data_IF_536912025288
#
_entry.id   IF_536912025288
#
_cell.length_a   1.000
_cell.length_b   1.000
_cell.length_c   1.000
_cell.angle_alpha   90.00
_cell.angle_beta   90.00
_cell.angle_gamma   90.00
#
_symmetry.space_group_name_H-M   'P 1'
#
loop_
_entity.id
_entity.type
_entity.pdbx_description
1 polymer ?
#
# COMPACT_ATOMS: atom_id res chain seq x y z
N UNK A 1 10.45 -11.23 -17.65
CA UNK A 1 12.18 -11.48 -18.27
C UNK A 1 12.42 -12.78 -17.72
N UNK A 2 12.43 -12.90 -16.50
CA UNK A 2 13.06 -14.21 -15.92
C UNK A 2 12.02 -15.43 -16.23
N UNK A 3 10.45 -14.92 -15.91
CA UNK A 3 9.90 -16.07 -16.67
C UNK A 3 9.84 -16.33 -17.98
N UNK A 4 9.81 -15.92 -18.64
CA UNK A 4 10.03 -16.18 -20.66
C UNK A 4 11.36 -16.81 -20.67
N UNK A 5 12.56 -17.06 -20.09
CA UNK A 5 13.49 -17.31 -19.79
C UNK A 5 13.88 -18.15 -18.67
N UNK A 6 12.66 -18.26 -17.99
CA UNK A 6 13.31 -19.78 -16.94
C UNK A 6 14.46 -19.49 -16.09
N UNK A 7 14.71 -18.57 -15.91
CA UNK A 7 15.94 -17.32 -14.93
C UNK A 7 15.55 -18.24 -13.67
N UNK A 8 16.42 -18.70 -12.63
CA UNK A 8 16.68 -18.45 -11.50
C UNK A 8 16.76 -17.62 -10.50
N UNK A 9 15.83 -17.24 -9.47
CA UNK A 9 16.62 -15.93 -8.20
C UNK A 9 16.85 -16.70 -7.05
N UNK A 10 18.02 -16.16 -6.83
CA UNK A 10 18.04 -17.08 -5.53
C UNK A 10 17.36 -16.33 -4.33
N UNK A 11 16.68 -17.07 -3.07
CA UNK A 11 15.90 -16.93 -2.22
C UNK A 11 16.22 -15.43 -1.50
N UNK A 12 17.61 -15.17 -1.16
CA UNK A 12 18.14 -13.75 -0.52
C UNK A 12 17.56 -12.79 -1.31
N UNK A 13 17.72 -12.98 -3.37
CA UNK A 13 17.16 -12.09 -3.78
C UNK A 13 15.94 -11.65 -3.91
N UNK A 14 15.38 -12.46 -3.66
CA UNK A 14 14.06 -12.72 -3.55
C UNK A 14 13.53 -11.57 -2.43
N UNK A 15 14.01 -12.20 -1.34
CA UNK A 15 13.61 -11.34 0.38
C UNK A 15 13.82 -9.76 0.05
N UNK A 16 15.58 -10.01 -0.44
CA UNK A 16 16.02 -8.45 -1.00
C UNK A 16 14.85 -6.95 -1.71
N UNK A 17 14.35 -7.96 -2.43
CA UNK A 17 13.21 -7.62 -3.53
C UNK A 17 11.63 -7.00 -3.05
N UNK A 18 11.30 -8.32 -1.91
CA UNK A 18 10.23 -8.31 -1.45
C UNK A 18 10.46 -6.71 -0.58
N UNK A 19 11.79 -6.64 0.37
CA UNK A 19 11.50 -5.65 1.43
C UNK A 19 11.77 -4.38 0.87
N UNK A 20 11.93 -4.43 -0.55
CA UNK A 20 12.05 -2.97 -1.67
C UNK A 20 10.57 -2.82 -1.64
N UNK A 21 9.77 -3.89 -2.03
CA UNK A 21 8.63 -3.68 -2.55
C UNK A 21 7.48 -3.56 -0.74
N UNK A 22 7.58 -4.06 -0.02
CA UNK A 22 7.33 -3.73 1.03
C UNK A 22 7.22 -2.39 1.28
N UNK A 23 8.59 -1.80 1.97
CA UNK A 23 8.76 -0.55 1.99
C UNK A 23 8.38 0.47 1.08
N UNK A 24 8.18 0.51 -0.28
CA UNK A 24 7.76 1.34 -0.85
C UNK A 24 6.44 1.83 -0.82
N UNK A 25 5.43 0.51 -1.07
CA UNK A 25 4.19 0.21 -0.41
C UNK A 25 3.52 0.86 1.06
N UNK A 26 4.53 0.83 1.74
CA UNK A 26 4.27 1.47 3.39
C UNK A 26 4.52 2.79 3.17
N UNK A 27 5.55 3.17 2.66
CA UNK A 27 5.79 4.68 1.92
C UNK A 27 4.34 5.64 1.23
N UNK A 28 3.64 4.46 0.70
CA UNK A 28 2.89 4.83 0.14
C UNK A 28 1.67 5.20 0.54
N UNK A 29 0.91 3.73 1.21
CA UNK A 29 0.01 3.80 2.06
C UNK A 29 -0.14 4.91 3.25
N UNK A 30 1.29 5.00 3.80
CA UNK A 30 0.98 6.66 4.38
C UNK A 30 1.32 7.85 3.44
N UNK A 31 1.74 7.64 2.59
CA UNK A 31 1.43 8.84 1.77
C UNK A 31 -0.33 9.85 1.38
N UNK A 32 -0.71 8.47 1.02
CA UNK A 32 -2.64 7.85 -0.05
C UNK A 32 -3.17 8.88 1.53
N UNK A 33 -2.33 7.93 3.02
CA UNK A 33 -3.59 8.47 4.12
C UNK A 33 -3.44 10.02 4.23
N UNK A 34 -2.25 10.53 4.67
CA UNK A 34 -2.21 11.52 5.47
C UNK A 34 -2.33 12.81 4.54
N UNK A 35 -1.29 12.59 3.43
CA UNK A 35 -0.25 13.93 2.11
C UNK A 35 -2.38 13.95 1.38
N UNK A 36 -2.97 13.07 1.24
CA UNK A 36 -4.02 12.71 0.00
C UNK A 36 -5.63 12.86 0.54
N UNK A 37 -5.67 12.05 2.01
CA UNK A 37 -7.28 12.04 2.06
C UNK A 37 -7.45 12.29 3.49
N UNK A 38 -6.40 12.45 4.46
CA UNK A 38 -6.55 13.63 5.94
C UNK A 38 -7.41 14.79 5.55
N UNK A 39 -6.70 15.57 4.47
CA UNK A 39 -6.86 16.73 4.04
C UNK A 39 -8.67 16.59 3.80
N UNK A 40 -9.01 16.11 3.51
CA UNK A 40 -10.33 16.43 3.28
C UNK A 40 -11.31 16.13 4.37
N UNK A 41 -10.61 15.62 5.23
CA UNK A 41 -11.50 15.77 6.72
C UNK A 41 -10.66 16.70 7.99
N UNK A 42 -9.74 17.02 7.71
CA UNK A 42 -8.86 17.49 8.50
C UNK A 42 -9.20 19.33 8.37
N UNK A 43 -9.08 19.91 9.37
CA UNK A 43 -9.28 21.61 9.18
C UNK A 43 -8.19 21.68 10.43
N UNK A 44 -6.71 21.99 9.51
CA UNK A 44 -5.82 22.61 10.27
C UNK A 44 -5.73 23.98 11.44
N UNK A 45 -6.64 25.12 10.64
CA UNK A 45 -6.99 26.06 11.90
C UNK A 45 -7.97 26.31 12.88
N UNK A 46 -8.97 24.76 12.80
CA UNK A 46 -9.62 24.51 13.52
C UNK A 46 -8.56 24.04 15.23
N UNK A 47 -7.41 23.63 14.87
CA UNK A 47 -6.84 23.01 15.54
C UNK A 47 -5.96 23.73 17.07
N UNK A 48 -5.81 25.18 16.58
CA UNK A 48 -5.38 26.22 17.20
C UNK A 48 -6.79 26.23 18.06
N UNK A 49 -7.78 25.93 18.20
CA UNK A 49 -8.75 25.98 19.11
C UNK A 49 -8.86 24.56 20.19
N UNK A 50 -7.85 23.80 20.13
CA UNK A 50 -7.73 22.28 20.66
C UNK A 50 -7.15 22.53 22.06
N UNK A 51 -7.61 22.00 22.71
CA UNK A 51 -6.53 21.62 24.44
C UNK A 51 -5.47 20.64 24.44
N UNK A 52 -4.40 21.28 24.65
CA UNK A 52 -3.61 19.82 24.08
C UNK A 52 -3.26 19.18 25.04
N UNK A 53 -4.04 18.88 26.29
CA UNK A 53 -3.56 18.22 27.16
C UNK A 53 -5.00 17.55 27.36
N UNK A 54 -6.16 17.69 26.61
CA UNK A 54 -7.30 16.94 26.19
C UNK A 54 -6.78 16.41 24.86
N UNK A 55 -6.61 16.68 24.03
CA UNK A 55 -5.89 15.82 22.85
C UNK A 55 -5.32 14.46 23.62
N UNK A 56 -4.14 14.99 24.38
CA UNK A 56 -3.01 13.69 24.68
C UNK A 56 -4.41 12.56 25.66
N UNK A 57 -5.06 13.21 26.40
CA UNK A 57 -5.51 12.31 27.28
C UNK A 57 -7.22 11.45 26.39
N UNK A 58 -7.39 12.11 25.24
CA UNK A 58 -8.00 11.43 24.34
C UNK A 58 -7.53 10.13 23.49
N UNK A 59 -5.72 10.00 23.82
CA UNK A 59 -5.41 8.97 23.13
C UNK A 59 -5.05 8.12 24.09
N UNK A 60 -5.17 8.30 25.44
CA UNK A 60 -4.67 7.30 26.71
C UNK A 60 -5.65 5.73 26.30
N UNK A 61 -5.20 4.59 26.23
CA UNK A 61 -5.54 3.72 26.31
C UNK A 61 -5.86 3.03 24.49
N UNK A 62 -5.60 4.07 23.54
CA UNK A 62 -5.74 3.55 22.01
C UNK A 62 -4.57 3.50 21.74
N UNK A 63 -3.65 4.14 22.08
CA UNK A 63 -1.97 4.73 21.63
C UNK A 63 -0.83 4.86 23.00
N UNK A 64 -0.05 4.41 22.88
CA UNK A 64 0.97 4.06 23.59
C UNK A 64 2.03 4.92 22.81
N UNK A 65 1.93 5.93 21.72
CA UNK A 65 3.14 6.63 20.92
C UNK A 65 3.39 7.38 21.40
N UNK A 66 4.72 7.69 22.06
CA UNK A 66 5.30 8.49 23.04
C UNK A 66 5.44 10.18 22.92
N UNK A 67 4.72 10.86 20.96
CA UNK A 67 5.21 11.80 20.76
C UNK A 67 3.20 12.51 20.85
N UNK A 68 2.59 11.30 21.10
CA UNK A 68 1.36 12.00 21.90
C UNK A 68 1.11 12.10 23.47
N UNK A 69 2.09 13.61 23.22
CA UNK A 69 1.62 14.21 24.58
C UNK A 69 1.51 15.94 24.75
N UNK A 70 0.76 16.16 25.43
CA UNK A 70 0.51 17.72 25.58
C UNK A 70 1.67 18.66 25.19
N UNK A 71 2.86 18.26 25.61
CA UNK A 71 3.80 19.04 24.80
C UNK A 71 3.97 19.16 23.54
N UNK A 72 4.60 18.06 22.88
CA UNK A 72 4.28 17.88 21.60
C UNK A 72 2.99 18.45 20.60
N UNK A 73 1.37 18.16 21.51
CA UNK A 73 0.92 18.91 20.44
C UNK A 73 0.63 20.66 21.12
N UNK A 74 1.33 21.26 21.70
CA UNK A 74 1.48 22.62 22.21
C UNK A 74 2.79 22.89 21.06
N UNK A 75 3.49 22.11 20.93
CA UNK A 75 4.54 22.35 19.67
C UNK A 75 3.79 22.77 18.45
N UNK A 76 3.21 21.48 17.86
CA UNK A 76 2.53 21.63 16.68
C UNK A 76 1.67 23.09 16.81
N UNK A 77 1.02 23.32 17.57
CA UNK A 77 -0.02 24.42 17.69
C UNK A 77 0.71 25.45 17.51
N UNK A 78 2.32 25.70 18.40
CA UNK A 78 2.70 26.89 17.40
C UNK A 78 3.48 26.90 16.35
N UNK A 79 4.00 25.89 15.57
CA UNK A 79 4.42 25.47 14.11
C UNK A 79 3.02 26.30 13.19
N UNK A 80 1.82 25.56 13.66
CA UNK A 80 0.32 26.44 13.21
C UNK A 80 0.24 27.15 12.72
N UNK A 81 0.28 28.09 14.26
CA UNK A 81 -0.08 29.65 14.79
C UNK A 81 1.20 30.31 13.52
N UNK A 82 2.31 30.03 13.28
CA UNK A 82 2.83 30.36 13.11
C UNK A 82 3.05 30.34 11.33
N UNK A 83 2.49 29.44 11.20
CA UNK A 83 1.69 29.36 9.21
C UNK A 83 0.65 29.87 9.07
N UNK A 84 -0.32 30.07 10.53
CA UNK A 84 -1.50 31.27 9.82
C UNK A 84 -1.10 32.32 9.68
N UNK A 85 -0.36 32.78 10.45
CA UNK A 85 0.58 34.77 11.28
C UNK A 85 1.33 34.99 9.87
N UNK A 86 1.93 33.82 8.65
CA UNK A 86 2.73 34.19 7.94
C UNK A 86 1.32 34.41 6.68
N UNK A 87 0.48 34.51 6.35
CA UNK A 87 -0.42 34.85 5.60
C UNK A 87 -0.50 33.43 4.33
N UNK A 88 0.61 32.54 4.26
CA UNK A 88 0.81 31.46 3.58
C UNK A 88 0.08 30.40 3.96
N UNK A 89 -0.87 29.95 3.94
CA UNK A 89 -1.57 28.95 4.22
C UNK A 89 -1.52 27.93 3.23
N UNK A 90 -1.87 27.90 1.66
CA UNK A 90 -1.56 27.74 0.35
C UNK A 90 -2.86 27.00 0.69
N UNK A 91 -2.48 25.70 0.37
CA UNK A 91 -3.75 24.72 0.32
C UNK A 91 -4.44 24.62 1.28
N UNK A 92 -3.94 25.08 2.81
CA UNK A 92 -4.33 24.96 3.92
C UNK A 92 -5.52 26.51 4.40
N UNK A 93 -5.60 26.95 3.23
CA UNK A 93 -6.94 28.24 3.66
C UNK A 93 -8.37 27.71 3.24
N UNK A 94 -9.08 28.21 4.36
CA UNK A 94 -10.59 27.73 4.64
C UNK A 94 -11.22 28.16 3.80
N UNK A 95 -11.09 28.64 2.72
CA UNK A 95 -11.48 28.48 1.33
C UNK A 95 -11.76 27.50 0.76
N UNK A 96 -10.79 26.45 0.64
CA UNK A 96 -11.11 25.36 0.42
C UNK A 96 -11.37 24.08 1.39
N UNK A 97 -11.09 24.14 2.85
CA UNK A 97 -10.86 23.23 3.49
C UNK A 97 -12.19 23.29 4.93
N UNK A 98 -12.78 24.42 4.93
CA UNK A 98 -13.61 24.81 5.70
C UNK A 98 -14.70 24.09 5.02
N UNK A 99 -14.96 23.41 4.63
CA UNK A 99 -16.32 22.75 4.29
C UNK A 99 -17.08 21.84 5.24
N UNK A 100 -18.62 22.37 5.16
CA UNK A 100 -19.08 21.65 6.24
C UNK A 100 -18.83 20.34 7.17
N UNK A 101 -18.80 19.65 6.08
CA UNK A 101 -18.75 18.46 6.17
C UNK A 101 -17.50 17.69 7.06
N UNK A 102 -16.36 18.41 6.99
CA UNK A 102 -15.37 18.70 8.22
C UNK A 102 -15.83 19.10 9.47
N UNK A 103 -15.85 17.81 10.03
CA UNK A 103 -16.39 17.45 11.56
C UNK A 103 -16.05 17.05 12.84
N UNK A 104 -14.71 17.32 12.15
CA UNK A 104 -13.76 16.80 13.82
C UNK A 104 -13.49 18.12 14.67
N UNK A 105 -13.46 17.30 15.69
CA UNK A 105 -13.54 18.28 16.62
C UNK A 105 -12.01 19.06 17.01
N UNK A 106 -11.76 20.37 17.44
CA UNK A 106 -10.39 20.52 17.20
C UNK A 106 -8.99 19.92 17.80
N UNK A 107 -9.20 19.07 19.04
CA UNK A 107 -8.66 18.34 19.83
C UNK A 107 -8.29 17.29 18.36
N UNK A 108 -8.89 16.50 18.06
CA UNK A 108 -8.32 15.66 16.78
C UNK A 108 -7.86 16.00 15.97
N UNK A 109 -8.56 17.20 14.84
CA UNK A 109 -7.85 18.13 13.83
C UNK A 109 -6.45 18.36 14.20
N UNK A 110 -6.03 18.62 15.38
CA UNK A 110 -4.41 18.62 16.18
C UNK A 110 -4.08 17.91 16.51
N UNK A 111 -4.02 16.51 16.74
CA UNK A 111 -4.05 15.24 16.71
C UNK A 111 -3.69 15.07 15.34
N UNK A 112 -4.88 14.91 14.41
CA UNK A 112 -4.38 14.62 13.21
C UNK A 112 -3.29 15.66 12.18
N UNK A 113 -3.23 16.96 12.70
CA UNK A 113 -1.92 17.43 11.96
C UNK A 113 -0.57 17.60 12.63
N UNK A 114 -0.46 16.62 13.83
CA UNK A 114 0.53 16.58 14.52
C UNK A 114 1.29 14.42 14.37
N UNK A 115 0.20 13.95 13.79
CA UNK A 115 0.69 12.84 13.17
C UNK A 115 0.77 12.78 11.27
N UNK A 116 0.37 13.82 10.66
CA UNK A 116 0.49 14.32 9.76
C UNK A 116 2.18 14.54 9.61
N UNK A 117 2.63 15.49 9.98
CA UNK A 117 4.29 15.99 10.47
C UNK A 117 5.06 14.93 10.70
N UNK A 118 4.64 13.96 11.58
CA UNK A 118 5.03 12.17 11.68
C UNK A 118 4.98 11.38 10.61
N UNK A 119 4.26 11.22 10.12
CA UNK A 119 4.20 10.67 8.85
C UNK A 119 5.22 11.08 8.07
N UNK A 120 5.27 12.18 7.64
CA UNK A 120 6.67 12.56 6.49
C UNK A 120 8.16 12.10 7.41
N UNK A 121 8.17 12.11 8.44
CA UNK A 121 9.44 11.46 8.85
C UNK A 121 9.39 9.64 8.65
N UNK A 122 8.40 9.19 9.22
CA UNK A 122 8.48 7.84 8.59
C UNK A 122 8.40 7.67 6.95
N UNK A 123 7.53 8.38 6.26
CA UNK A 123 7.82 8.03 4.71
C UNK A 123 9.53 8.12 4.48
N UNK A 124 10.56 8.96 4.98
CA UNK A 124 11.72 8.77 5.11
C UNK A 124 12.39 7.89 5.15
N UNK A 125 11.86 7.12 6.31
CA UNK A 125 12.57 6.13 6.91
C UNK A 125 11.89 5.06 6.00
N UNK A 126 11.16 4.68 5.69
CA UNK A 126 10.70 3.96 4.21
C UNK A 126 11.33 3.85 3.20
N UNK A 127 11.74 5.45 2.52
CA UNK A 127 12.48 5.69 1.49
C UNK A 127 14.09 5.31 1.36
N UNK A 128 14.29 5.30 3.00
CA UNK A 128 15.87 4.48 3.41
C UNK A 128 15.67 3.20 2.96
N UNK A 129 14.65 2.33 3.55
CA UNK A 129 15.16 1.35 3.12
C UNK A 129 15.10 0.78 1.51
N UNK A 130 14.04 1.45 1.01
CA UNK A 130 14.32 1.41 -0.43
C UNK A 130 15.35 1.64 -1.01
N UNK A 131 16.17 3.23 -0.57
CA UNK A 131 17.17 3.31 -1.10
C UNK A 131 18.65 2.68 -1.07
N UNK A 132 18.62 1.82 0.36
CA UNK A 132 20.02 0.93 0.89
C UNK A 132 19.48 -0.45 -0.01
N UNK A 133 18.98 -1.04 0.01
CA UNK A 133 18.33 -2.62 -0.76
C UNK A 133 18.77 -2.22 -2.23
N UNK A 134 17.86 -0.76 -2.61
CA UNK A 134 17.17 -0.65 -4.39
C UNK A 134 18.29 0.04 -4.77
N UNK A 135 19.56 0.92 -4.45
CA UNK A 135 20.57 1.51 -4.56
C UNK A 135 20.10 3.18 -4.99
N UNK A 136 18.77 3.38 -4.71
CA UNK A 136 18.28 4.52 -4.77
C UNK A 136 16.77 4.82 -4.73
N UNK A 137 15.77 5.31 -4.75
CA UNK A 137 14.52 5.94 -5.02
C UNK A 137 14.00 6.92 -5.41
N UNK A 138 13.12 7.23 -5.99
CA UNK A 138 12.10 6.00 -6.31
C UNK A 138 12.47 4.98 -7.14
N UNK A 139 12.74 5.17 -8.38
CA UNK A 139 13.58 3.90 -9.42
C UNK A 139 14.56 3.17 -9.01
N UNK A 140 14.36 1.94 -8.69
CA UNK A 140 15.32 1.34 -8.43
C UNK A 140 16.37 1.13 -9.28
N UNK A 141 17.29 0.80 -9.21
CA UNK A 141 19.20 0.14 -9.83
C UNK A 141 19.53 -1.07 -9.68
N UNK A 142 18.85 -1.69 -8.70
CA UNK A 142 19.64 -2.72 -8.38
C UNK A 142 18.91 -4.16 -8.85
N UNK A 143 18.00 -4.24 -9.31
CA UNK A 143 16.98 -5.60 -10.38
C UNK A 143 18.56 -5.49 -11.36
N UNK A 144 18.40 -7.30 -11.33
CA UNK A 144 18.92 -7.81 -12.16
C UNK A 144 18.41 -9.01 -12.76
N UNK A 145 18.66 -9.75 -14.42
CA UNK A 145 17.98 -11.43 -14.30
C UNK A 145 18.87 -11.96 -13.41
N UNK A 146 17.60 -12.71 -12.88
CA UNK A 146 18.35 -13.60 -11.58
C UNK A 146 19.11 -13.21 -10.52
N UNK A 147 18.40 -12.06 -10.10
CA UNK A 147 18.76 -11.61 -8.85
C UNK A 147 18.73 -10.00 -8.60
N UNK A 148 19.53 -9.96 -7.43
CA UNK A 148 19.88 -8.22 -7.45
C UNK A 148 21.60 -8.27 -7.68
N UNK A 149 21.60 -6.92 -8.37
CA UNK A 149 23.02 -6.63 -8.36
C UNK A 149 23.99 -6.19 -7.43
N UNK A 150 23.63 -5.74 -6.06
CA UNK A 150 23.91 -5.89 -4.50
C UNK A 150 24.37 -7.10 -3.69
N UNK A 151 25.33 -7.34 -4.33
CA UNK A 151 26.19 -8.46 -3.22
C UNK A 151 26.12 -8.44 -1.50
N UNK A 152 25.83 -9.63 -1.10
CA UNK A 152 25.84 -9.38 0.67
C UNK A 152 27.50 -9.73 0.65
N UNK A 153 27.33 -8.66 1.68
CA UNK A 153 29.32 -8.68 2.12
C UNK A 153 29.21 -8.38 3.26
N UNK A 154 29.79 -9.01 4.16
CA UNK A 154 29.42 -8.48 6.24
C UNK A 154 30.48 -7.40 6.09
N UNK A 155 32.23 -7.86 5.35
CA UNK A 155 33.07 -7.23 5.73
C UNK A 155 33.42 -5.86 4.45
N UNK A 156 32.19 -5.38 4.08
CA UNK A 156 32.37 -4.68 2.55
C UNK A 156 31.65 -3.52 2.70
N UNK A 157 32.21 -2.22 3.28
CA UNK A 157 31.88 -0.97 3.22
C UNK A 157 31.10 -0.75 2.13
N UNK A 158 31.42 -1.18 0.43
CA UNK A 158 30.38 -0.93 -0.64
C UNK A 158 29.61 -1.26 -0.79
N UNK A 159 28.79 -2.54 -0.12
CA UNK A 159 27.83 -3.47 -0.24
C UNK A 159 26.89 -3.78 0.64
N UNK A 160 25.60 -4.13 0.67
CA UNK A 160 25.12 -5.02 1.73
C UNK A 160 25.84 -5.52 2.72
N UNK A 161 26.40 -5.01 3.56
CA UNK A 161 26.97 -5.45 5.12
C UNK A 161 26.20 -5.32 6.30
N UNK A 162 26.63 -5.59 7.53
CA UNK A 162 26.32 -5.89 8.54
C UNK A 162 25.74 -4.49 8.86
N UNK A 163 26.64 -3.23 8.96
CA UNK A 163 25.47 -2.03 9.67
C UNK A 163 24.45 -1.56 8.53
N UNK A 164 24.60 -1.80 7.46
CA UNK A 164 23.29 -1.67 6.52
C UNK A 164 22.21 -2.19 6.75
N UNK A 165 22.44 -3.40 7.14
CA UNK A 165 21.17 -4.43 7.35
C UNK A 165 20.77 -4.34 8.52
N UNK A 166 21.85 -4.02 9.87
CA UNK A 166 20.73 -3.22 11.21
C UNK A 166 20.24 -1.97 11.23
N UNK A 167 21.25 -0.84 10.15
CA UNK A 167 20.36 0.68 9.73
C UNK A 167 18.92 0.27 9.05
N UNK A 168 18.82 -0.46 8.28
CA UNK A 168 17.22 -1.47 8.05
C UNK A 168 16.33 -1.55 8.40
N UNK A 169 16.76 -2.47 9.78
CA UNK A 169 16.17 -3.08 11.11
C UNK A 169 15.57 -2.04 12.07
N UNK A 170 16.50 -0.86 12.44
CA UNK A 170 16.17 0.57 12.77
C UNK A 170 14.86 0.82 12.01
N UNK A 171 15.26 1.26 11.29
CA UNK A 171 13.91 2.05 10.17
C UNK A 171 12.62 0.70 10.21
N UNK A 172 12.47 -0.05 10.29
CA UNK A 172 11.97 -1.03 10.36
C UNK A 172 11.03 -0.78 11.70
N UNK A 173 11.52 -0.65 12.75
CA UNK A 173 10.85 -0.57 14.24
C UNK A 173 10.42 0.62 14.41
N UNK A 174 10.91 1.21 14.03
CA UNK A 174 10.14 2.79 13.46
C UNK A 174 9.06 3.19 13.05
N UNK A 175 8.90 2.46 11.87
CA UNK A 175 7.74 2.43 11.04
C UNK A 175 6.80 1.05 11.62
N UNK A 176 7.12 -0.07 12.68
CA UNK A 176 6.53 -0.59 12.96
C UNK A 176 5.42 0.17 14.08
N UNK A 177 6.49 0.66 15.00
CA UNK A 177 5.58 1.53 15.95
C UNK A 177 4.61 2.67 15.70
N UNK A 178 5.32 3.01 14.63
CA UNK A 178 4.22 4.30 13.91
C UNK A 178 3.16 3.84 13.34
N UNK A 179 3.11 2.83 12.51
CA UNK A 179 1.60 2.06 11.59
C UNK A 179 0.93 1.60 12.72
N UNK A 180 1.42 1.13 14.29
CA UNK A 180 0.62 0.26 15.05
C UNK A 180 -0.18 1.17 15.40
N UNK A 181 0.75 2.00 16.73
CA UNK A 181 0.22 3.25 16.87
C UNK A 181 -0.24 4.41 16.71
N UNK A 182 -0.43 4.85 15.69
CA UNK A 182 -0.76 5.91 15.05
C UNK A 182 -1.47 5.79 14.08
N UNK A 183 -0.74 5.34 12.77
CA UNK A 183 -1.48 4.82 11.03
C UNK A 183 -3.09 4.28 12.08
N UNK A 184 -2.94 2.92 12.55
CA UNK A 184 -4.34 2.03 12.60
C UNK A 184 -5.68 2.57 13.29
N UNK A 185 -4.59 3.74 14.16
CA UNK A 185 -5.64 4.23 15.44
C UNK A 185 -6.27 5.40 14.40
N UNK A 186 -5.69 6.25 14.15
CA UNK A 186 -5.58 7.36 12.96
C UNK A 186 -7.17 7.01 12.31
N UNK A 187 -6.91 5.69 11.26
CA UNK A 187 -7.84 5.37 9.99
C UNK A 187 -9.28 4.74 10.72
N UNK A 188 -9.46 4.17 12.63
CA UNK A 188 -10.61 3.67 13.34
C UNK A 188 -10.71 4.78 13.63
N UNK A 189 -10.09 6.15 13.86
CA UNK A 189 -10.95 7.57 14.63
C UNK A 189 -11.47 7.92 13.28
N UNK A 190 -10.53 8.07 12.33
CA UNK A 190 -11.83 8.84 11.13
C UNK A 190 -13.14 7.57 10.51
N UNK A 191 -12.87 6.28 11.12
CA UNK A 191 -14.01 5.76 10.51
C UNK A 191 -15.12 6.28 11.75
N UNK A 192 -14.52 6.09 12.72
CA UNK A 192 -16.13 6.62 14.04
C UNK A 192 -16.41 7.86 13.98
N UNK A 193 -15.53 9.09 12.83
CA UNK A 193 -16.11 10.43 13.67
C UNK A 193 -16.84 10.46 12.15
N UNK A 194 -16.80 9.47 10.85
CA UNK A 194 -17.74 10.05 9.68
C UNK A 194 -17.98 8.56 9.38
N UNK A 195 -19.10 7.91 9.81
CA UNK A 195 -20.16 6.61 9.77
C UNK A 195 -20.71 6.64 8.48
N UNK A 196 -21.01 7.87 8.10
CA UNK A 196 -21.85 8.01 6.85
C UNK A 196 -21.75 7.44 5.57
N UNK A 197 -19.68 7.98 5.61
CA UNK A 197 -18.81 7.34 4.77
C UNK A 197 -18.87 5.97 4.56
N UNK A 198 -19.07 5.35 5.45
CA UNK A 198 -19.02 3.73 5.32
C UNK A 198 -20.64 3.23 4.73
N UNK A 199 -21.23 4.07 4.42
CA UNK A 199 -22.36 3.84 2.79
C UNK A 199 -22.11 4.44 1.60
N UNK A 200 -21.13 5.46 1.67
CA UNK A 200 -20.71 5.82 0.51
C UNK A 200 -19.89 5.03 -0.78
N UNK A 201 -19.76 5.43 -1.76
CA UNK A 201 -18.78 5.17 -2.73
C UNK A 201 -18.89 3.33 -3.09
N UNK A 202 -20.16 2.74 -3.12
CA UNK A 202 -20.09 1.22 -3.15
C UNK A 202 -19.77 0.98 -4.70
N UNK A 203 -18.72 0.12 -5.17
CA UNK A 203 -18.43 0.03 -6.59
C UNK A 203 -19.17 -1.97 -6.68
N UNK A 204 -19.09 -2.22 -8.09
CA UNK A 204 -19.80 -3.76 -9.06
C UNK A 204 -19.15 -4.59 -7.38
N UNK A 205 -18.53 -4.69 -6.48
CA UNK A 205 -18.30 -5.59 -5.49
C UNK A 205 -17.34 -6.85 -6.01
N UNK A 206 -16.65 -6.83 -7.04
CA UNK A 206 -16.47 -7.93 -7.68
C UNK A 206 -14.77 -7.23 -6.90
N UNK A 207 -14.11 -8.46 -6.65
CA UNK A 207 -12.06 -8.09 -5.63
C UNK A 207 -11.90 -8.95 -6.99
N UNK A 208 -10.49 -8.30 -7.26
CA UNK A 208 -9.15 -9.54 -7.70
C UNK A 208 -8.29 -9.08 -7.15
N UNK A 209 -7.38 -9.91 -6.47
CA UNK A 209 -6.09 -9.53 -5.95
C UNK A 209 -4.97 -11.19 -6.30
N UNK A 210 -3.43 -11.01 -6.84
CA UNK A 210 -3.00 -11.84 -6.92
C UNK A 210 -2.38 -12.37 -5.72
N UNK A 211 -1.38 -13.29 -4.91
CA UNK A 211 -0.59 -13.78 -4.01
C UNK A 211 0.60 -12.86 -4.06
N UNK A 212 0.83 -12.07 -2.53
CA UNK A 212 2.02 -11.25 -2.90
C UNK A 212 2.92 -12.18 -1.96
N UNK A 213 4.17 -11.31 -1.81
CA UNK A 213 5.72 -11.49 -1.19
C UNK A 213 6.29 -12.99 -1.09
N UNK A 214 6.87 -14.05 -2.59
CA UNK A 214 7.06 -15.08 -2.44
C UNK A 214 8.57 -15.24 -1.76
N UNK A 215 8.25 -16.66 -1.02
CA UNK A 215 9.43 -16.58 -0.17
C UNK A 215 9.92 -17.95 -0.27
N UNK A 216 9.86 -18.31 -1.54
CA UNK A 216 10.73 -19.40 -2.16
C UNK A 216 11.15 -19.04 -3.48
N UNK A 217 12.69 -19.91 -4.20
CA UNK A 217 12.99 -19.74 -5.57
C UNK A 217 11.99 -20.18 -6.58
N UNK A 218 10.86 -20.86 -6.83
CA UNK A 218 9.94 -21.10 -7.71
C UNK A 218 8.50 -20.07 -7.41
N UNK A 219 8.74 -19.31 -6.52
CA UNK A 219 7.06 -18.69 -6.51
C UNK A 219 6.24 -19.22 -6.45
N UNK A 220 6.37 -20.49 -5.44
CA UNK A 220 5.03 -20.96 -5.19
C UNK A 220 4.55 -20.80 -4.05
N UNK A 221 5.15 -20.39 -2.96
CA UNK A 221 4.65 -19.74 -1.61
C UNK A 221 4.45 -18.29 -1.52
N UNK A 222 3.53 -18.36 -1.35
CA UNK A 222 3.75 -16.10 -0.56
C UNK A 222 2.91 -16.31 0.68
N UNK A 223 3.26 -15.15 1.34
CA UNK A 223 3.34 -14.58 2.41
C UNK A 223 1.47 -13.55 2.92
N UNK A 224 1.32 -13.09 1.93
CA UNK A 224 -0.24 -12.75 1.10
C UNK A 224 -0.91 -13.39 0.36
N UNK A 225 -2.03 -14.09 0.73
CA UNK A 225 -3.25 -14.21 -0.07
C UNK A 225 -3.68 -14.05 -1.40
N UNK A 226 -3.95 -14.48 -2.60
CA UNK A 226 -4.83 -13.80 -2.99
C UNK A 226 -6.21 -14.38 -3.53
N UNK A 227 -6.91 -14.03 -4.82
CA UNK A 227 -8.61 -14.46 -4.62
C UNK A 227 -8.97 -13.31 -5.45
N UNK A 228 -10.43 -14.07 -6.28
CA UNK A 228 -11.42 -13.54 -6.60
C UNK A 228 -12.39 -13.60 -5.50
N UNK A 229 -13.46 -12.55 -5.85
CA UNK A 229 -15.09 -12.19 -4.89
C UNK A 229 -15.77 -11.95 -6.45
N UNK A 230 -17.19 -12.71 -6.12
CA UNK A 230 -18.28 -11.41 -6.68
C UNK A 230 -19.24 -11.25 -6.04
N UNK A 231 -19.71 -9.57 -6.50
CA UNK A 231 -20.89 -9.12 -5.91
C UNK A 231 -20.89 -8.97 -4.38
N UNK A 232 -19.69 -8.74 -3.93
CA UNK A 232 -19.22 -8.62 -2.81
C UNK A 232 -20.09 -9.82 -1.89
N UNK A 233 -19.76 -10.97 -1.88
CA UNK A 233 -19.92 -12.45 -1.60
C UNK A 233 -18.78 -13.43 -1.31
N UNK A 234 -18.04 -13.28 0.20
CA UNK A 234 -17.37 -13.79 0.62
C UNK A 234 -17.22 -15.24 0.15
N UNK A 235 -18.36 -15.91 0.11
CA UNK A 235 -18.50 -17.29 -0.45
C UNK A 235 -18.56 -17.46 -1.58
N UNK A 236 -18.37 -16.69 -2.44
CA UNK A 236 -18.09 -16.75 -4.09
C UNK A 236 -16.29 -16.96 -3.93
N UNK A 237 -15.74 -16.87 -2.81
CA UNK A 237 -14.13 -16.82 -3.09
C UNK A 237 -14.10 -17.89 -4.08
N UNK A 238 -13.00 -17.81 -4.73
CA UNK A 238 -11.91 -18.85 -4.98
C UNK A 238 -10.38 -17.86 -5.30
N UNK A 239 -9.87 -18.84 -4.41
CA UNK A 239 -8.32 -18.64 -4.37
C UNK A 239 -7.64 -18.67 -5.63
N UNK A 240 -6.64 -17.74 -5.40
CA UNK A 240 -5.57 -17.54 -6.34
C UNK A 240 -4.21 -17.71 -5.77
N UNK A 241 -3.60 -19.00 -6.02
CA UNK A 241 -2.63 -19.39 -5.18
C UNK A 241 -0.91 -19.01 -5.95
N UNK A 242 -1.01 -18.66 -7.26
CA UNK A 242 0.19 -18.51 -7.91
C UNK A 242 -0.33 -16.66 -8.70
N UNK A 243 1.01 -16.10 -9.09
CA UNK A 243 0.58 -14.82 -9.54
C UNK A 243 0.36 -14.82 -11.05
N UNK A 244 0.91 -16.24 -11.44
CA UNK A 244 0.11 -16.93 -13.12
C UNK A 244 -0.59 -17.68 -13.07
N UNK A 245 -1.52 -17.28 -12.51
CA UNK A 245 -2.77 -18.48 -12.56
C UNK A 245 -3.33 -17.90 -13.83
N UNK A 246 -3.20 -19.04 -14.47
CA UNK A 246 -4.27 -19.03 -15.81
C UNK A 246 -5.96 -18.53 -15.90
N UNK A 247 -6.13 -18.76 -14.84
CA UNK A 247 -7.75 -17.92 -14.49
C UNK A 247 -7.54 -16.66 -14.43
N UNK A 248 -6.66 -16.08 -13.97
CA UNK A 248 -6.06 -14.62 -13.94
C UNK A 248 -5.37 -14.18 -15.42
N UNK A 249 -4.95 -14.89 -15.62
CA UNK A 249 -4.01 -14.37 -17.14
C UNK A 249 -5.23 -14.75 -18.28
N UNK A 250 -6.28 -16.02 -18.62
CA UNK A 250 -7.26 -15.39 -19.53
C UNK A 250 -8.32 -14.86 -19.00
N UNK A 251 -8.79 -13.87 -18.04
CA UNK A 251 -9.60 -13.45 -17.42
C UNK A 251 -9.28 -12.03 -17.82
N UNK A 252 -8.06 -11.10 -18.17
CA UNK A 252 -8.20 -10.05 -18.30
C UNK A 252 -8.08 -9.46 -19.92
N UNK A 253 -8.89 -8.84 -19.93
CA UNK A 253 -8.65 -8.17 -21.69
C UNK A 253 -9.08 -6.29 -21.19
N UNK A 254 -8.11 -5.90 -22.41
CA UNK A 254 -8.17 -4.72 -22.30
C UNK A 254 -8.92 -4.14 -23.79
N UNK A 255 -9.62 -2.83 -23.17
CA UNK A 255 -10.54 -2.49 -24.41
C UNK A 255 -10.04 -1.11 -25.00
N UNK A 256 -10.00 -0.96 -26.18
CA UNK A 256 -9.51 0.10 -26.75
C UNK A 256 -11.18 1.16 -27.14
N UNK A 257 -12.38 0.80 -26.76
CA UNK A 257 -13.09 1.25 -27.18
C UNK A 257 -13.46 2.75 -26.52
N UNK A 258 -12.89 3.52 -25.52
CA UNK A 258 -13.11 4.61 -25.11
C UNK A 258 -11.52 5.25 -25.14
N UNK A 259 -10.51 4.89 -25.91
CA UNK A 259 -9.44 5.09 -26.02
C UNK A 259 -9.03 5.45 -27.45
N UNK A 260 -8.03 6.27 -27.59
CA UNK A 260 -7.44 6.29 -28.92
C UNK A 260 -6.27 5.50 -29.31
N UNK A 261 -6.68 4.15 -29.62
CA UNK A 261 -6.21 3.37 -29.92
C UNK A 261 -7.11 2.73 -31.47
N UNK A 262 -6.31 2.17 -32.53
CA UNK A 262 -6.63 1.20 -33.16
C UNK A 262 -7.72 -0.08 -33.40
N UNK A 263 -7.54 -0.32 -32.16
CA UNK A 263 -8.55 -1.60 -31.64
C UNK A 263 -9.46 -1.29 -30.94
N UNK A 264 -10.86 -1.43 -31.18
CA UNK A 264 -11.53 -1.21 -29.86
C UNK A 264 -12.41 -2.65 -29.56
N UNK A 265 -11.81 -3.88 -30.22
CA UNK A 265 -12.02 -5.48 -29.05
C UNK A 265 -11.32 -5.45 -27.85
N UNK A 266 -12.16 -5.88 -26.80
CA UNK A 266 -11.61 -6.33 -25.87
C UNK A 266 -10.52 -7.53 -25.76
N UNK A 267 -9.18 -7.55 -25.91
CA UNK A 267 -7.92 -8.80 -26.36
C UNK A 267 -7.36 -8.38 -25.06
N UNK A 268 -7.10 -10.05 -25.10
CA UNK A 268 -5.60 -10.25 -23.87
C UNK A 268 -4.56 -8.82 -24.29
N UNK A 269 -3.76 -8.57 -23.27
CA UNK A 269 -3.02 -7.27 -23.34
C UNK A 269 -1.51 -8.08 -24.38
N UNK A 270 -1.11 -9.39 -24.89
CA UNK A 270 -0.46 -9.79 -26.06
C UNK A 270 -0.75 -9.97 -27.06
N UNK A 271 -2.18 -10.16 -27.38
CA UNK A 271 -3.23 -10.07 -28.28
C UNK A 271 -3.26 -9.17 -28.67
N UNK A 272 -3.67 -7.87 -28.24
CA UNK A 272 -3.48 -6.27 -28.72
C UNK A 272 -2.69 -5.56 -29.24
N UNK A 273 -2.93 -4.88 -30.11
CA UNK A 273 -1.57 -4.54 -31.22
C UNK A 273 -1.85 -3.05 -30.64
N UNK A 274 -1.22 -2.31 -29.67
CA UNK A 274 -1.33 -0.99 -29.05
C UNK A 274 -0.91 0.31 -30.47
N UNK A 275 -1.76 -0.11 -30.86
CA UNK A 275 -1.60 1.70 -32.23
C UNK A 275 -1.82 2.54 -32.14
N UNK A 276 -1.44 3.56 -31.43
CA UNK A 276 -1.99 5.10 -31.33
C UNK A 276 -2.72 5.47 -32.17
N UNK A 277 -4.05 5.87 -32.25
CA UNK A 277 -5.00 6.81 -33.29
C UNK A 277 -5.78 7.76 -32.46
N UNK A 278 -5.53 9.13 -32.23
CA UNK A 278 -5.44 10.47 -31.44
C UNK A 278 -6.98 10.83 -32.99
N UNK A 279 -8.09 10.86 -32.32
CA UNK A 279 -9.44 11.31 -33.16
C UNK A 279 -10.50 12.22 -32.31
N UNK A 280 -9.65 12.92 -32.01
CA UNK A 280 -10.28 13.91 -31.21
C UNK A 280 -11.03 13.51 -29.80
N UNK A 281 -12.13 14.77 -28.99
CA UNK A 281 -12.43 14.25 -27.85
C UNK A 281 -13.54 14.24 -28.45
N UNK A 282 -14.44 12.69 -27.80
CA UNK A 282 -15.81 12.17 -28.27
C UNK A 282 -16.38 11.69 -27.26
N UNK A 283 -17.43 12.67 -26.54
CA UNK A 283 -18.08 12.05 -24.69
C UNK A 283 -18.50 10.58 -24.93
N UNK A 284 -19.24 10.56 -25.96
CA UNK A 284 -19.42 8.98 -26.03
C UNK A 284 -19.06 7.83 -26.67
N UNK A 285 -17.63 7.93 -27.38
CA UNK A 285 -16.57 7.55 -28.14
C UNK A 285 -15.60 7.37 -27.34
N UNK A 286 -14.20 8.01 -27.98
CA UNK A 286 -12.87 8.13 -27.44
C UNK A 286 -11.97 9.39 -27.06
N UNK A 287 -12.29 9.15 -25.46
CA UNK A 287 -12.23 10.34 -24.35
C UNK A 287 -10.52 10.47 -23.96
N UNK A 288 -9.27 9.02 -23.99
CA UNK A 288 -8.20 9.17 -22.97
C UNK A 288 -7.57 8.07 -23.73
N UNK A 289 -6.38 8.61 -23.44
CA UNK A 289 -5.33 7.36 -24.06
C UNK A 289 -5.37 5.85 -22.78
N UNK A 290 -6.18 6.46 -21.68
CA UNK A 290 -6.00 4.91 -21.02
C UNK A 290 -7.15 3.57 -21.32
N UNK A 291 -6.79 2.47 -21.57
CA UNK A 291 -7.62 1.51 -22.00
C UNK A 291 -8.45 1.13 -20.61
N UNK A 292 -9.43 0.19 -20.77
CA UNK A 292 -10.32 -0.18 -19.59
C UNK A 292 -10.21 -1.44 -19.47
N UNK A 293 -9.19 -1.99 -18.73
CA UNK A 293 -9.29 -3.43 -18.58
C UNK A 293 -10.52 -4.13 -17.63
N UNK A 294 -10.96 -5.55 -18.12
CA UNK A 294 -12.03 -5.53 -17.29
C UNK A 294 -11.43 -6.93 -17.19
N UNK A 295 -12.38 -7.98 -16.22
CA UNK A 295 -11.71 -9.13 -15.54
C UNK A 295 -13.27 -10.24 -15.95
N UNK A 296 -12.91 -11.04 -16.97
CA UNK A 296 -14.24 -11.80 -17.44
C UNK A 296 -15.25 -11.44 -18.22
N UNK A 297 -14.89 -9.68 -18.68
CA UNK A 297 -16.27 -9.30 -18.93
C UNK A 297 -16.68 -8.49 -17.99
N UNK A 298 -16.48 -8.53 -16.83
CA UNK A 298 -17.10 -7.65 -15.68
C UNK A 298 -15.44 -6.63 -15.18
N UNK A 299 -16.10 -5.57 -14.34
CA UNK A 299 -15.77 -4.57 -14.08
C UNK A 299 -15.17 -5.26 -12.60
N UNK A 300 -13.81 -5.19 -11.97
CA UNK A 300 -13.42 -5.77 -10.77
C UNK A 300 -12.63 -4.10 -10.40
N UNK A 301 -12.77 -4.26 -9.29
CA UNK A 301 -11.83 -3.68 -7.90
C UNK A 301 -10.40 -4.79 -7.67
N UNK A 302 -9.57 -3.35 -7.96
CA UNK A 302 -8.29 -4.24 -7.47
C UNK A 302 -7.78 -2.96 -6.84
N UNK A 303 -6.54 -3.55 -5.58
CA UNK A 303 -5.98 -2.40 -4.27
C UNK A 303 -6.56 -2.49 -3.50
N UNK A 304 -6.65 -1.39 -2.05
CA UNK A 304 -6.54 -2.15 -0.75
C UNK A 304 -8.15 -2.80 -0.59
N UNK A 305 -8.91 -2.26 -1.14
CA UNK A 305 -10.34 -3.20 -0.31
C UNK A 305 -9.97 -4.51 -1.23
N UNK A 306 -9.84 -4.85 -2.31
CA UNK A 306 -9.34 -5.73 -2.92
C UNK A 306 -8.72 -7.07 -2.19
N UNK A 307 -7.49 -6.30 -1.27
CA UNK A 307 -6.58 -7.16 -0.51
C UNK A 307 -7.15 -7.39 0.68
N UNK A 308 -7.68 -6.48 1.01
CA UNK A 308 -9.04 -6.56 2.10
C UNK A 308 -9.81 -7.80 2.09
N UNK A 309 -10.59 -7.08 1.52
CA UNK A 309 -12.16 -8.58 1.03
C UNK A 309 -11.44 -10.01 0.77
N UNK A 310 -10.37 -9.97 0.15
CA UNK A 310 -9.89 -11.77 -0.58
C UNK A 310 -9.03 -12.14 0.57
N UNK A 311 -8.39 -11.28 1.56
CA UNK A 311 -7.37 -11.82 2.30
C UNK A 311 -8.41 -12.18 3.71
N UNK A 312 -9.46 -11.66 3.96
CA UNK A 312 -10.05 -11.85 4.93
C UNK A 312 -10.89 -13.51 4.53
N UNK A 313 -11.80 -13.34 3.08
CA UNK A 313 -11.67 -14.65 2.72
C UNK A 313 -11.47 -15.91 2.84
N UNK A 314 -9.89 -15.43 2.03
CA UNK A 314 -9.01 -16.91 2.86
C UNK A 314 -8.55 -17.14 3.95
N UNK A 315 -9.05 -16.15 4.65
CA UNK A 315 -8.83 -16.53 6.25
C UNK A 315 -7.27 -16.46 6.29
N UNK A 316 -6.71 -15.24 5.85
CA UNK A 316 -5.06 -14.50 5.62
C UNK A 316 -4.70 -14.10 7.08
N UNK A 317 -3.81 -15.21 7.83
CA UNK A 317 -3.33 -14.30 9.14
C UNK A 317 -3.41 -13.00 9.57
N UNK A 318 -2.06 -12.44 8.73
CA UNK A 318 -1.89 -11.26 9.04
C UNK A 318 -2.80 -10.18 8.94
N UNK A 319 -3.34 -10.63 7.38
CA UNK A 319 -5.13 -9.29 7.01
C UNK A 319 -6.26 -9.49 8.55
N UNK A 320 -6.46 -11.26 8.66
CA UNK A 320 -7.57 -10.93 9.43
C UNK A 320 -6.95 -10.51 11.18
N UNK A 321 -5.57 -10.69 11.26
CA UNK A 321 -5.75 -9.76 12.75
C UNK A 321 -5.67 -8.52 13.24
N UNK A 322 -4.72 -7.71 11.97
CA UNK A 322 -4.54 -6.29 11.61
C UNK A 322 -6.27 -5.42 12.06
N UNK A 323 -7.34 -6.90 11.02
CA UNK A 323 -8.72 -5.90 10.35
C UNK A 323 -9.26 -5.99 11.84
N UNK A 324 -9.23 -7.33 13.23
CA UNK A 324 -9.60 -7.26 14.22
C UNK A 324 -9.29 -6.05 14.81
N UNK A 325 -7.98 -6.15 15.20
CA UNK A 325 -7.65 -4.56 16.05
C UNK A 325 -7.96 -3.56 15.72
N UNK A 326 -8.03 -3.12 14.29
CA UNK A 326 -8.49 -1.92 13.89
C UNK A 326 -10.35 -2.08 14.20
N UNK A 327 -10.84 -2.88 14.14
CA UNK A 327 -12.26 -3.12 14.11
C UNK A 327 -12.67 -2.80 15.79
N UNK A 328 -11.64 -3.88 16.46
CA UNK A 328 -11.58 -3.23 18.22
C UNK A 328 -11.77 -1.94 18.85
N UNK A 329 -10.78 -1.29 18.10
CA UNK A 329 -10.38 0.41 18.13
C UNK A 329 -11.93 1.20 18.00
N UNK A 330 -12.46 0.57 16.37
CA UNK A 330 -13.56 1.37 15.96
C UNK A 330 -14.68 0.72 17.02
N UNK A 331 -15.26 -0.66 17.51
CA UNK A 331 -16.38 -0.46 18.27
C UNK A 331 -15.71 0.04 19.89
N UNK A 332 -14.91 0.27 20.56
CA UNK A 332 -14.84 0.90 21.80
C UNK A 332 -14.28 2.41 21.94
N UNK A 333 -14.48 3.50 20.36
CA UNK A 333 -14.77 4.34 20.04
C UNK A 333 -15.88 5.03 19.81
N UNK A 334 -16.80 4.07 19.21
CA UNK A 334 -18.40 4.20 18.84
C UNK A 334 -19.28 3.46 19.79
N UNK A 335 -19.11 2.40 20.38
CA UNK A 335 -20.28 1.01 20.90
C UNK A 335 -20.89 0.39 19.70
N UNK A 336 -19.85 0.49 18.42
CA UNK A 336 -20.69 -0.14 17.26
C UNK A 336 -20.02 -1.23 16.61
N UNK A 337 -20.62 -2.23 15.86
CA UNK A 337 -19.71 -3.10 15.33
C UNK A 337 -19.61 -3.07 14.12
N UNK A 338 -18.17 -2.60 13.38
CA UNK A 338 -17.80 -2.40 12.22
C UNK A 338 -18.34 -3.90 11.57
N UNK A 339 -19.08 -3.75 10.34
CA UNK A 339 -19.19 -4.85 9.08
C UNK A 339 -18.99 -4.77 8.42
N UNK A 340 -18.77 -6.26 7.77
CA UNK A 340 -18.18 -6.62 5.96
C UNK A 340 -19.09 -5.60 5.22
N UNK A 341 -20.10 -5.66 5.46
CA UNK A 341 -21.05 -5.23 4.25
C UNK A 341 -20.46 -3.38 4.36
N UNK A 342 -20.34 -2.90 5.41
CA UNK A 342 -19.98 -1.24 5.83
C UNK A 342 -18.27 -1.13 5.02
N UNK A 343 -17.79 -2.13 4.71
CA UNK A 343 -16.47 -2.20 4.15
C UNK A 343 -16.57 -1.82 2.52
N UNK A 344 -17.72 -2.43 1.70
CA UNK A 344 -18.01 -2.15 0.28
C UNK A 344 -18.31 -0.48 0.25
N UNK A 345 -16.87 0.60 0.49
CA UNK A 345 -17.02 1.77 0.98
C UNK A 345 -15.97 2.70 0.76
N UNK A 346 -16.27 4.09 0.61
CA UNK A 346 -14.65 4.85 0.64
C UNK A 346 -14.24 4.56 1.81
N UNK A 347 -14.87 4.56 3.14
CA UNK A 347 -13.56 4.65 4.61
C UNK A 347 -13.49 2.75 4.05
N UNK A 348 -13.86 1.80 3.67
CA UNK A 348 -13.44 0.67 3.67
C UNK A 348 -12.27 0.55 2.67
N UNK A 349 -12.29 0.96 1.41
CA UNK A 349 -10.63 1.76 1.04
C UNK A 349 -9.50 2.26 1.90
N UNK A 350 -9.80 3.17 2.67
CA UNK A 350 -9.13 3.78 3.54
C UNK A 350 -8.65 2.71 4.71
N UNK A 351 -10.01 2.16 5.39
CA UNK A 351 -9.44 0.72 6.24
C UNK A 351 -8.75 -0.34 5.24
N UNK A 352 -9.15 -1.00 4.49
CA UNK A 352 -8.60 -1.86 3.84
C UNK A 352 -6.59 -1.16 3.77
N UNK A 353 -6.63 -0.31 2.89
CA UNK A 353 -5.19 0.12 2.89
C UNK A 353 -4.57 0.43 4.38
N UNK A 354 -5.19 0.72 5.55
CA UNK A 354 -4.35 0.65 6.65
C UNK A 354 -4.19 -1.25 7.13
N UNK A 355 -5.28 -1.98 6.82
CA UNK A 355 -4.65 -3.24 7.40
C UNK A 355 -3.81 -3.70 6.29
N UNK A 356 -3.60 -3.25 5.25
CA UNK A 356 -2.87 -3.83 4.16
C UNK A 356 -1.40 -3.33 4.40
N UNK A 357 -1.23 -1.97 4.99
CA UNK A 357 -0.18 -1.65 5.70
C UNK A 357 0.45 -2.19 6.67
N UNK A 358 -0.44 -2.64 7.92
CA UNK A 358 0.19 -3.44 8.78
C UNK A 358 0.31 -4.81 8.64
N UNK A 359 -0.64 -5.21 7.49
CA UNK A 359 0.55 -6.90 7.24
C UNK A 359 1.35 -6.98 6.22
N UNK A 360 2.12 -5.88 5.20
CA UNK A 360 3.15 -5.44 4.70
C UNK A 360 4.12 -4.95 5.69
N UNK A 361 4.16 -4.17 6.86
CA UNK A 361 5.26 -4.22 7.46
C UNK A 361 5.31 -5.40 9.19
N UNK A 362 4.56 -6.21 8.66
CA UNK A 362 4.90 -7.52 9.34
C UNK A 362 6.01 -8.45 8.35
N UNK A 363 5.61 -8.32 7.40
CA UNK A 363 5.98 -9.43 6.01
C UNK A 363 7.35 -8.19 6.04
N UNK A 364 7.73 -7.06 6.13
CA UNK A 364 8.63 -6.61 6.15
C UNK A 364 9.73 -7.01 7.05
N UNK A 365 9.44 -7.15 8.18
CA UNK A 365 9.84 -7.35 9.44
C UNK A 365 10.44 -9.05 9.49
N UNK A 366 9.01 -9.62 8.57
CA UNK A 366 9.82 -11.36 8.78
C UNK A 366 10.86 -11.76 7.39
N UNK A 367 11.13 -10.77 6.34
CA UNK A 367 11.60 -10.73 5.45
C UNK A 367 13.50 -10.39 5.84
N UNK A 368 12.88 -9.50 6.52
CA UNK A 368 14.25 -9.14 6.94
C UNK A 368 14.83 -10.33 7.89
N UNK A 369 13.95 -10.80 8.91
CA UNK A 369 14.68 -11.97 9.32
C UNK A 369 15.20 -13.19 8.69
N UNK A 370 14.34 -13.33 8.22
CA UNK A 370 14.62 -14.72 6.93
C UNK A 370 15.87 -14.01 6.17
N UNK A 371 16.06 -13.12 5.82
CA UNK A 371 17.68 -12.61 5.15
C UNK A 371 18.37 -13.04 6.05
N UNK A 372 18.42 -12.67 7.30
CA UNK A 372 19.44 -12.66 8.42
C UNK A 372 20.01 -13.88 8.72
N UNK A 373 18.76 -14.74 8.52
CA UNK A 373 18.91 -16.33 9.05
C UNK A 373 19.75 -16.90 8.27
N UNK A 374 19.57 -16.78 7.11
CA UNK A 374 20.32 -17.13 5.54
C UNK A 374 21.86 -16.96 5.64
N UNK A 375 22.28 -15.56 5.68
CA UNK A 375 23.30 -15.28 5.88
C UNK A 375 24.12 -15.89 7.58
N UNK A 376 23.48 -15.75 8.32
CA UNK A 376 23.55 -16.89 9.33
C UNK A 376 24.16 -18.16 9.09
N UNK A 377 23.73 -18.76 8.32
CA UNK A 377 23.61 -20.18 7.84
C UNK A 377 25.36 -20.29 6.79
N UNK A 378 25.60 -18.91 6.43
CA UNK A 378 26.44 -18.85 5.23
C UNK A 378 25.78 -18.38 3.71
N UNK A 379 24.57 -18.63 3.59
CA UNK A 379 24.18 -18.50 2.27
C UNK A 379 23.91 -16.82 1.98
N UNK A 380 25.18 -16.56 1.27
CA UNK A 380 25.07 -14.61 0.71
C UNK A 380 24.60 -14.48 -0.87
N UNK A 381 24.30 -15.36 -1.44
CA UNK A 381 24.33 -15.97 -2.86
C UNK A 381 23.16 -14.71 -2.84
N UNK A 382 22.62 -14.17 -3.50
CA UNK A 382 21.91 -12.72 -4.50
C UNK A 382 21.37 -12.27 -5.63
N UNK A 383 22.28 -12.92 -6.56
CA UNK A 383 22.87 -13.14 -7.94
C UNK A 383 22.97 -14.67 -8.50
N UNK A 384 22.64 -15.13 -9.72
CA UNK A 384 22.68 -16.18 -10.07
C UNK A 384 22.97 -15.64 -11.60
N UNK A 385 24.56 -15.91 -12.24
CA UNK A 385 24.13 -15.41 -13.75
C UNK A 385 23.19 -16.61 -14.81
N UNK A 386 22.47 -15.42 -15.21
CA UNK A 386 21.87 -16.29 -16.23
C UNK A 386 21.95 -15.91 -17.58
N UNK A 387 22.23 -17.07 -18.70
CA UNK A 387 22.52 -17.23 -19.90
C UNK A 387 21.36 -16.48 -20.56
N UNK A 388 21.17 -15.11 -21.50
CA UNK A 388 20.23 -14.82 -22.13
C UNK A 388 20.32 -15.21 -23.27
N UNK A 389 19.53 -16.21 -23.98
CA UNK A 389 19.19 -16.57 -25.16
C UNK A 389 19.61 -15.62 -26.48
N UNK A 390 20.44 -15.36 -27.47
CA UNK A 390 20.84 -14.29 -28.01
C UNK A 390 19.89 -14.67 -29.38
N UNK A 391 18.73 -15.43 -29.69
CA UNK A 391 17.84 -15.35 -31.09
C UNK A 391 16.70 -16.65 -29.85
N UNK A 392 15.27 -16.08 -30.59
CA UNK A 392 14.24 -17.05 -30.49
C UNK A 392 13.32 -15.49 -29.81
N UNK A 393 12.35 -16.36 -29.79
CA UNK A 393 10.88 -15.45 -29.26
C UNK A 393 10.57 -16.23 -28.05
N UNK A 394 10.51 -15.37 -27.07
CA UNK A 394 10.33 -15.71 -26.09
C UNK A 394 8.86 -14.88 -25.03
N UNK A 395 8.02 -16.08 -24.61
CA UNK A 395 7.13 -15.19 -23.92
C UNK A 395 7.10 -14.90 -22.27
N UNK A 396 7.03 -13.88 -21.70
CA UNK A 396 6.23 -14.17 -20.50
C UNK A 396 5.55 -13.79 -19.11
N UNK A 397 4.68 -13.93 -18.83
CA UNK A 397 3.88 -13.71 -17.47
C UNK A 397 4.47 -12.74 -16.35
N UNK A 398 4.26 -11.56 -16.11
CA UNK A 398 4.13 -11.13 -14.45
C UNK A 398 3.24 -10.46 -14.13
N UNK A 399 2.40 -10.86 -12.82
CA UNK A 399 2.14 -10.26 -12.07
C UNK A 399 2.49 -9.67 -10.74
N UNK A 400 1.84 -8.19 -10.31
CA UNK A 400 2.55 -7.72 -8.91
C UNK A 400 0.99 -6.70 -8.29
N UNK A 401 1.23 -7.09 -7.40
CA UNK A 401 0.57 -5.97 -6.34
C UNK A 401 1.19 -4.67 -5.91
N UNK A 402 0.63 -3.60 -6.23
CA UNK A 402 1.34 -2.36 -5.93
C UNK A 402 0.13 -1.69 -5.10
N UNK A 403 0.40 -0.47 -4.38
CA UNK A 403 -0.28 0.14 -3.19
C UNK A 403 -1.89 0.35 -4.09
N UNK A 404 -2.31 0.61 -5.20
CA UNK A 404 -3.08 1.23 -5.52
C UNK A 404 -4.01 -0.03 -6.56
N UNK A 405 -3.32 -1.10 -6.70
CA UNK A 405 -4.02 -2.44 -7.39
C UNK A 405 -3.13 -3.41 -8.20
N UNK A 406 -3.69 -4.19 -8.83
CA UNK A 406 -2.83 -5.67 -9.83
C UNK A 406 -2.26 -4.62 -10.69
N UNK A 407 -0.47 -5.34 -10.98
CA UNK A 407 0.17 -4.75 -12.66
C UNK A 407 -0.03 -6.03 -13.46
N UNK A 408 -0.02 -6.11 -14.58
CA UNK A 408 0.21 -7.08 -15.50
C UNK A 408 0.63 -6.92 -16.30
#
# INVERSE_FOLDING_TARGET
VEDAIGAKVPVNAQYIRNMILAAHSIHDHIVHFYQLSAMDWVDITAALKADPEKAADMLKGVSTWSLNSANEFRNVQKKIQALVDSGQLGIFANGYFGHAAMKLPPEVNLIAVAHYLQALECQRDANRVVALLGSKTPHIQNLAIGGVANPINLDSQAVLNQERLMFVKACIDRLTDFINQVYKVDAAVFAAYYPEWLSLGKTSGNYLSVPEYPIDADNSKFMLKGGYIENGDLSTFRAIDQQKDEFVVKGIKESGKHAWYEDDEPLEPWAGLTRPKYTGWQDDGKYSWVKAPTFYGKVVEVGPLAYLMCGLAANDTPTVNHFNELKGIYEKLTGNTLTTDQLHSTLGRIIGRTVHCCAINDILSAQWQMLIDNIAKGDMTAYIKTDIPANGEFRGVGFGEVPRGMLS
#
